data_IF_383605567112
#
_entry.id   IF_383605567112
#
_cell.length_a   1.000
_cell.length_b   1.000
_cell.length_c   1.000
_cell.angle_alpha   90.00
_cell.angle_beta   90.00
_cell.angle_gamma   90.00
#
_symmetry.space_group_name_H-M   'P 1'
#
loop_
_entity.id
_entity.type
_entity.pdbx_description
1 polymer ?
#
# COMPACT_ATOMS: atom_id res chain seq x y z
N UNK A 1 11.69 20.82 2.33
CA UNK A 1 10.95 19.64 3.52
C UNK A 1 9.73 19.91 2.85
N UNK A 2 9.06 19.26 2.36
CA UNK A 2 7.33 19.55 2.11
C UNK A 2 6.84 17.93 3.01
N UNK A 3 6.61 18.06 4.06
CA UNK A 3 6.17 16.93 4.91
C UNK A 3 5.10 16.36 4.66
N UNK A 4 5.14 15.13 4.25
CA UNK A 4 3.98 14.76 3.66
C UNK A 4 2.92 14.29 4.58
N UNK A 5 2.87 14.42 5.56
CA UNK A 5 2.06 14.48 6.87
C UNK A 5 1.11 14.92 6.97
N UNK A 6 1.00 16.77 7.04
CA UNK A 6 0.39 17.70 7.26
C UNK A 6 -0.85 17.75 5.70
N UNK A 7 -0.30 17.32 4.92
CA UNK A 7 -1.01 17.16 3.28
C UNK A 7 -1.79 15.84 3.65
N UNK A 8 -1.35 14.67 3.95
CA UNK A 8 -2.41 13.48 4.09
C UNK A 8 -3.29 13.10 5.23
N UNK A 9 -2.90 13.86 6.39
CA UNK A 9 -3.65 14.21 7.85
C UNK A 9 -4.64 15.26 7.78
N UNK A 10 -3.95 16.36 7.05
CA UNK A 10 -5.08 17.08 6.54
C UNK A 10 -5.55 18.09 5.99
N UNK A 11 -4.83 18.10 5.38
CA UNK A 11 -5.31 19.07 3.69
C UNK A 11 -5.87 18.85 2.86
N UNK A 12 -5.28 17.51 2.36
CA UNK A 12 -6.36 16.61 1.41
C UNK A 12 -7.75 15.79 2.38
N UNK A 13 -7.81 15.44 3.66
CA UNK A 13 -9.33 15.27 4.33
C UNK A 13 -10.14 15.85 3.62
N UNK A 14 -9.63 17.46 4.46
CA UNK A 14 -10.53 18.76 4.61
C UNK A 14 -10.80 19.24 2.93
N UNK A 15 -9.85 19.11 2.08
CA UNK A 15 -10.59 19.52 0.43
C UNK A 15 -11.39 18.63 0.13
N UNK A 16 -11.50 17.50 0.41
CA UNK A 16 -12.28 16.64 -0.32
C UNK A 16 -13.67 15.58 0.62
N UNK A 17 -13.49 16.58 2.06
CA UNK A 17 -14.50 16.02 2.69
C UNK A 17 -14.12 14.30 2.91
N UNK A 18 -13.22 13.98 3.26
CA UNK A 18 -12.69 12.52 3.12
C UNK A 18 -12.15 11.80 4.63
N UNK A 19 -12.21 10.59 5.13
CA UNK A 19 -11.43 10.35 6.38
C UNK A 19 -9.91 9.80 5.97
N UNK A 20 -9.30 10.53 6.64
CA UNK A 20 -8.00 9.77 6.47
C UNK A 20 -7.14 9.05 6.58
N UNK A 21 -7.93 7.85 7.61
CA UNK A 21 -7.56 6.75 7.93
C UNK A 21 -7.95 5.31 6.81
N UNK A 22 -9.16 5.88 5.84
CA UNK A 22 -9.73 4.92 4.80
C UNK A 22 -9.38 5.20 3.54
N UNK A 23 -9.96 6.45 3.28
CA UNK A 23 -9.73 7.13 2.12
C UNK A 23 -8.73 7.39 1.12
N UNK A 24 -7.55 8.06 2.01
CA UNK A 24 -6.13 7.98 1.30
C UNK A 24 -4.84 7.15 1.25
N UNK A 25 -4.66 6.56 0.11
CA UNK A 25 -3.57 5.51 0.02
C UNK A 25 -2.30 6.29 -0.14
N UNK A 26 -1.41 6.08 0.57
CA UNK A 26 0.26 6.68 0.03
C UNK A 26 0.72 5.12 -0.86
N UNK A 27 1.12 5.16 -2.01
CA UNK A 27 1.68 4.93 -2.73
C UNK A 27 3.10 4.89 -2.96
N UNK A 28 3.77 4.05 -3.25
CA UNK A 28 5.83 4.35 -2.72
C UNK A 28 6.36 3.05 -3.70
N UNK A 29 7.17 3.91 -4.50
CA UNK A 29 8.26 2.81 -4.96
C UNK A 29 8.70 1.50 -4.42
N UNK A 30 9.28 1.72 -3.08
CA UNK A 30 9.83 1.28 -2.36
C UNK A 30 9.37 0.89 -1.08
N UNK A 31 9.75 -0.56 -0.05
CA UNK A 31 9.52 -0.81 0.43
C UNK A 31 9.96 -0.52 1.98
N UNK A 32 11.95 0.12 1.88
CA UNK A 32 12.75 0.42 2.88
C UNK A 32 13.32 1.77 2.35
N UNK A 33 13.55 2.42 3.56
CA UNK A 33 14.05 3.82 3.29
C UNK A 33 12.97 4.70 3.86
N UNK A 34 13.30 5.91 3.92
CA UNK A 34 12.67 7.49 4.43
C UNK A 34 11.25 7.22 3.67
N UNK A 35 10.92 7.22 2.49
CA UNK A 35 10.12 7.25 2.05
C UNK A 35 9.30 5.41 1.47
N UNK A 36 10.04 4.77 2.31
CA UNK A 36 9.30 3.47 2.07
C UNK A 36 8.34 3.41 2.82
N UNK A 37 7.59 2.34 2.18
CA UNK A 37 6.49 1.88 3.05
C UNK A 37 6.17 1.24 4.19
N UNK A 38 7.73 1.01 4.88
CA UNK A 38 7.27 0.70 6.03
C UNK A 38 7.72 1.29 6.86
N UNK A 39 9.05 2.53 6.56
CA UNK A 39 8.84 3.80 7.62
C UNK A 39 7.43 4.71 7.29
N UNK A 40 6.91 4.89 6.35
CA UNK A 40 5.78 5.76 6.41
C UNK A 40 4.71 4.91 7.15
N UNK A 41 4.84 3.91 7.17
CA UNK A 41 3.59 3.27 7.99
C UNK A 41 3.79 3.72 10.15
N UNK A 42 5.08 3.45 9.66
CA UNK A 42 4.83 3.47 11.38
C UNK A 42 5.13 4.94 11.60
N UNK A 43 5.65 6.33 10.70
CA UNK A 43 5.07 7.82 10.82
C UNK A 43 3.46 7.87 10.97
N UNK A 44 2.95 7.59 9.93
CA UNK A 44 1.48 7.86 9.67
C UNK A 44 0.76 6.71 10.67
N UNK A 45 1.02 6.40 11.10
CA UNK A 45 0.36 5.34 12.49
C UNK A 45 0.33 6.51 13.54
N UNK A 46 1.83 6.96 13.85
CA UNK A 46 2.01 7.89 14.98
C UNK A 46 1.25 9.18 14.80
N UNK A 47 1.05 9.95 13.56
CA UNK A 47 -0.02 10.95 13.12
C UNK A 47 -1.14 10.78 13.54
N UNK A 48 -2.11 9.27 12.67
CA UNK A 48 -3.44 9.43 12.75
C UNK A 48 -3.67 8.18 14.03
N UNK A 49 -2.97 7.60 14.30
CA UNK A 49 -3.30 6.98 15.53
C UNK A 49 -2.72 6.63 16.51
N UNK A 50 -2.01 7.38 17.29
CA UNK A 50 -0.85 7.61 18.30
C UNK A 50 -1.41 6.66 19.79
N UNK A 51 -2.46 6.55 19.76
CA UNK A 51 -2.61 5.60 20.86
C UNK A 51 -3.94 5.35 21.27
N UNK A 52 -3.65 3.74 22.55
CA UNK A 52 -4.60 2.70 22.59
C UNK A 52 -4.35 1.58 22.77
N UNK A 53 -5.47 0.67 23.54
CA UNK A 53 -4.93 -0.59 23.50
C UNK A 53 -4.38 -1.38 22.18
N UNK A 54 -3.48 -1.98 22.22
CA UNK A 54 -1.92 -2.61 21.13
C UNK A 54 -1.26 -3.82 21.74
N UNK A 55 -1.17 -4.55 20.46
CA UNK A 55 -0.50 -5.88 20.76
C UNK A 55 0.76 -5.40 19.56
N UNK A 56 2.00 -6.26 20.23
CA UNK A 56 3.64 -6.20 19.46
C UNK A 56 3.67 -7.59 18.81
N UNK A 57 3.93 -7.39 17.66
CA UNK A 57 4.34 -8.70 16.84
C UNK A 57 5.44 -8.14 15.75
N UNK A 58 6.56 -8.74 15.69
CA UNK A 58 7.63 -8.84 14.59
C UNK A 58 8.08 -7.33 14.31
N UNK A 59 8.31 -6.53 15.89
CA UNK A 59 8.63 -4.91 15.79
C UNK A 59 7.74 -4.07 15.37
N UNK A 60 6.52 -4.47 15.15
CA UNK A 60 5.28 -4.12 14.41
C UNK A 60 4.37 -3.58 16.03
N UNK A 61 3.65 -2.72 16.06
CA UNK A 61 2.65 -2.48 16.87
C UNK A 61 1.41 -1.94 16.50
N UNK A 62 0.46 -3.17 16.43
CA UNK A 62 -0.67 -3.33 15.77
C UNK A 62 -1.81 -2.51 17.01
N UNK A 63 -2.71 -1.77 16.59
CA UNK A 63 -3.61 -0.55 17.23
C UNK A 63 -4.73 -1.05 17.47
N UNK A 64 -5.89 -0.86 17.90
CA UNK A 64 -7.03 -0.76 17.78
C UNK A 64 -7.37 1.04 16.64
N UNK A 65 -8.46 0.64 15.58
CA UNK A 65 -8.18 1.77 14.65
C UNK A 65 -7.17 1.71 13.63
N UNK A 66 -6.46 0.75 13.70
CA UNK A 66 -5.16 0.90 12.45
C UNK A 66 -5.83 0.37 11.37
N UNK A 67 -5.72 0.73 9.84
CA UNK A 67 -5.43 0.01 8.74
C UNK A 67 -4.35 -0.92 8.57
N UNK A 68 -5.01 -2.26 7.77
CA UNK A 68 -3.86 -3.27 8.02
C UNK A 68 -4.30 -4.13 6.75
N UNK A 69 -3.06 -4.71 5.70
CA UNK A 69 -3.21 -5.53 4.53
C UNK A 69 -2.70 -7.25 4.80
N UNK A 70 -3.43 -8.14 4.95
CA UNK A 70 -3.35 -9.17 4.51
C UNK A 70 -2.43 -9.81 4.15
N UNK A 71 -1.14 -10.74 3.91
CA UNK A 71 -0.24 -10.60 3.32
C UNK A 71 0.14 -12.02 2.50
N UNK A 72 -0.62 -12.73 3.14
CA UNK A 72 -0.43 -14.43 2.97
C UNK A 72 -1.97 -14.77 2.68
N UNK A 73 -2.46 -15.59 1.74
CA UNK A 73 -4.16 -16.08 1.73
C UNK A 73 -4.31 -16.78 3.27
N UNK A 74 -5.10 -17.00 3.56
CA UNK A 74 -6.02 -17.99 4.59
C UNK A 74 -7.26 -18.29 4.22
N UNK A 75 -7.38 -19.76 3.91
CA UNK A 75 -8.66 -20.25 3.18
C UNK A 75 -9.42 -20.87 4.27
N UNK A 76 -8.91 -21.02 5.72
CA UNK A 76 -9.76 -21.10 6.81
C UNK A 76 -10.79 -19.64 7.13
N UNK A 77 -9.62 -18.79 7.41
CA UNK A 77 -10.41 -17.25 7.85
C UNK A 77 -10.86 -16.45 6.87
N UNK A 78 -10.84 -17.08 5.35
CA UNK A 78 -11.68 -16.37 3.95
C UNK A 78 -11.19 -15.09 3.51
N UNK A 79 -9.88 -14.79 4.07
CA UNK A 79 -8.85 -13.57 3.76
C UNK A 79 -7.33 -13.68 2.84
N UNK A 80 -7.54 -13.22 1.85
CA UNK A 80 -6.48 -12.99 1.07
C UNK A 80 -5.51 -12.02 0.74
N UNK A 81 -4.34 -12.15 0.36
CA UNK A 81 -2.89 -11.57 0.72
C UNK A 81 -3.79 -10.54 -1.07
N UNK A 82 -3.57 -9.31 -0.14
CA UNK A 82 -3.81 -7.55 -0.54
C UNK A 82 -5.04 -7.24 0.17
N UNK A 83 -6.18 -8.02 1.07
CA UNK A 83 -7.03 -7.61 1.36
C UNK A 83 -6.82 -6.73 2.51
N UNK A 84 -7.65 -5.56 2.57
CA UNK A 84 -7.51 -5.05 3.57
C UNK A 84 -8.60 -4.38 4.33
N UNK A 85 -8.01 -4.32 5.60
CA UNK A 85 -8.59 -4.52 6.73
C UNK A 85 -8.69 -3.05 7.74
N UNK A 86 -9.50 -2.89 8.74
CA UNK A 86 -9.46 -2.41 9.78
C UNK A 86 -9.39 -2.92 11.55
N UNK A 87 -8.55 -2.96 12.16
CA UNK A 87 -8.48 -3.36 13.58
C UNK A 87 -9.77 -2.49 14.38
N UNK A 88 -10.99 -3.42 14.67
CA UNK A 88 -11.89 -2.88 15.47
C UNK A 88 -12.11 -3.27 16.99
N UNK A 89 -11.03 -4.52 17.45
CA UNK A 89 -10.83 -4.68 18.39
C UNK A 89 -9.05 -5.46 19.30
N UNK A 90 -8.98 -5.03 20.19
CA UNK A 90 -7.99 -5.25 20.59
C UNK A 90 -7.99 -6.29 21.33
N UNK A 91 -7.52 -7.71 22.25
CA UNK A 91 -8.04 -8.12 23.24
C UNK A 91 -6.58 -8.30 24.20
N UNK A 92 -5.97 -7.97 25.19
CA UNK A 92 -4.64 -7.67 25.49
C UNK A 92 -4.64 -8.91 26.50
N UNK A 93 -5.69 -9.70 27.35
CA UNK A 93 -5.84 -11.15 27.94
C UNK A 93 -5.25 -12.41 27.01
N UNK A 94 -5.81 -12.29 25.90
CA UNK A 94 -5.96 -13.44 25.13
C UNK A 94 -4.80 -13.44 23.84
N UNK A 95 -4.96 -11.85 23.53
CA UNK A 95 -3.70 -11.42 22.82
C UNK A 95 -4.00 -11.52 21.02
N UNK A 96 -4.98 -11.35 20.90
CA UNK A 96 -5.98 -11.39 19.75
C UNK A 96 -6.31 -10.33 19.31
N UNK A 97 -6.86 -9.64 17.86
CA UNK A 97 -7.01 -8.97 16.98
C UNK A 97 -8.33 -9.28 16.06
N UNK A 98 -9.17 -8.44 16.63
CA UNK A 98 -10.35 -8.28 15.43
C UNK A 98 -10.10 -7.61 14.24
N UNK A 99 -10.65 -7.95 13.26
CA UNK A 99 -9.98 -7.27 11.85
C UNK A 99 -11.41 -7.69 10.87
N UNK A 100 -11.90 -6.26 10.41
CA UNK A 100 -12.77 -5.96 9.70
C UNK A 100 -12.56 -6.06 8.81
N UNK A 101 -12.66 -7.32 7.50
CA UNK A 101 -12.56 -7.23 5.89
C UNK A 101 -13.69 -6.90 5.22
N UNK A 102 -13.95 -5.89 4.51
CA UNK A 102 -15.30 -5.79 3.94
C UNK A 102 -16.90 -5.85 4.68
N UNK A 103 -16.55 -5.77 6.07
CA UNK A 103 -17.99 -5.86 6.68
C UNK A 103 -17.90 -7.18 7.76
N UNK A 104 -17.08 -7.97 7.44
CA UNK A 104 -17.01 -8.80 8.49
C UNK A 104 -15.57 -9.09 8.98
N UNK A 105 -15.96 -9.42 10.30
CA UNK A 105 -14.83 -9.35 11.66
C UNK A 105 -14.24 -10.92 11.68
N UNK A 106 -13.19 -11.05 11.83
CA UNK A 106 -12.53 -12.01 12.01
C UNK A 106 -11.21 -11.94 13.02
N UNK A 107 -11.65 -12.65 13.81
CA UNK A 107 -10.18 -13.15 15.06
C UNK A 107 -8.57 -13.86 14.31
N UNK A 108 -7.54 -12.76 14.91
CA UNK A 108 -6.26 -12.93 14.42
C UNK A 108 -5.62 -13.16 15.98
N UNK A 109 -4.93 -14.83 16.27
CA UNK A 109 -4.21 -14.75 17.27
C UNK A 109 -3.28 -14.06 16.72
N UNK A 110 -2.35 -14.70 18.02
CA UNK A 110 -0.92 -14.11 18.05
C UNK A 110 0.03 -14.61 16.90
N UNK A 111 -0.30 -16.04 16.35
CA UNK A 111 0.32 -16.18 15.17
C UNK A 111 0.01 -15.98 13.97
N UNK A 112 -1.25 -15.58 13.82
CA UNK A 112 -2.13 -14.97 13.05
C UNK A 112 -1.21 -13.69 12.59
N UNK A 113 -0.96 -12.69 13.41
CA UNK A 113 -0.21 -11.62 13.71
C UNK A 113 1.11 -11.18 12.42
N UNK A 114 1.73 -12.78 12.10
CA UNK A 114 3.32 -12.15 11.49
C UNK A 114 2.36 -12.51 9.69
N UNK A 115 1.07 -12.31 9.38
CA UNK A 115 0.60 -12.78 8.04
C UNK A 115 0.44 -11.23 7.81
N UNK A 116 -0.13 -10.14 8.46
CA UNK A 116 -0.83 -8.73 8.33
C UNK A 116 0.46 -7.69 8.83
N UNK A 117 0.30 -6.52 7.87
CA UNK A 117 1.38 -5.18 8.10
C UNK A 117 0.22 -4.35 8.30
N UNK A 118 1.02 -3.11 8.83
CA UNK A 118 0.18 -1.83 8.58
C UNK A 118 0.20 -1.63 7.21
N UNK A 119 -0.73 -0.74 6.16
CA UNK A 119 -1.80 -0.25 5.12
C UNK A 119 -1.53 1.19 4.92
N UNK A 120 -1.64 2.15 5.72
CA UNK A 120 -1.16 3.54 5.73
C UNK A 120 -0.69 3.83 3.85
N UNK A 121 0.42 3.45 3.96
CA UNK A 121 1.22 2.98 2.85
C UNK A 121 1.80 1.86 2.42
N UNK A 122 1.39 1.32 0.95
CA UNK A 122 1.74 0.06 0.38
C UNK A 122 2.68 0.51 -0.55
N UNK A 123 3.34 -0.58 -1.09
CA UNK A 123 4.29 -0.44 -2.54
C UNK A 123 3.59 -0.58 -3.67
N UNK A 124 3.49 0.17 -5.03
CA UNK A 124 2.82 0.37 -5.73
C UNK A 124 2.63 -1.50 -6.79
N UNK A 125 3.83 -1.70 -6.36
CA UNK A 125 3.68 -3.36 -6.67
C UNK A 125 2.59 -4.13 -6.00
N UNK A 126 2.36 -3.80 -4.54
CA UNK A 126 1.13 -4.52 -3.87
C UNK A 126 -0.46 -4.09 -3.92
N UNK A 127 -0.04 -2.81 -4.78
CA UNK A 127 -1.32 -2.38 -4.86
C UNK A 127 -1.96 -2.72 -6.56
N UNK A 128 -1.51 -3.31 -6.99
CA UNK A 128 -1.95 -4.23 -8.42
C UNK A 128 -3.23 -4.93 -7.89
N UNK A 129 -4.22 -4.17 -8.98
CA UNK A 129 -5.58 -4.77 -8.84
C UNK A 129 -6.56 -3.69 -7.62
N UNK A 130 -6.16 -3.13 -6.77
CA UNK A 130 -6.79 -2.34 -6.10
C UNK A 130 -6.74 -1.13 -6.56
N UNK A 131 -7.57 -0.40 -6.22
CA UNK A 131 -7.88 1.10 -6.26
C UNK A 131 -8.35 1.91 -4.73
N UNK A 132 -7.71 3.36 -5.38
CA UNK A 132 -8.35 3.94 -4.18
C UNK A 132 -8.85 5.42 -4.40
N UNK A 133 -10.07 6.06 -2.99
CA UNK A 133 -10.39 7.58 -3.89
C UNK A 133 -9.55 8.50 -4.24
N UNK A 134 -8.10 8.54 -2.99
CA UNK A 134 -7.48 9.34 -2.95
C UNK A 134 -5.99 8.23 -3.54
N UNK A 135 -4.89 9.18 -3.69
CA UNK A 135 -3.96 8.66 -3.95
C UNK A 135 -2.81 9.49 -3.65
N UNK A 136 -1.76 9.47 -2.53
CA UNK A 136 -0.63 10.11 -2.31
C UNK A 136 0.81 9.50 -2.88
N UNK A 137 1.41 9.77 -4.27
CA UNK A 137 2.81 9.52 -4.55
C UNK A 137 3.65 10.01 -4.26
N UNK A 138 4.74 9.89 -3.51
CA UNK A 138 6.06 10.08 -3.06
C UNK A 138 7.28 9.53 -4.67
N UNK A 139 7.47 10.36 -4.94
CA UNK A 139 8.19 10.23 -6.18
C UNK A 139 9.61 10.89 -6.59
N UNK A 140 10.66 10.42 -5.93
CA UNK A 140 11.83 11.19 -5.61
C UNK A 140 12.69 10.57 -6.73
N UNK A 141 14.18 11.07 -6.71
CA UNK A 141 15.24 10.55 -7.27
C UNK A 141 16.08 9.63 -6.20
N UNK A 142 15.65 9.58 -4.94
CA UNK A 142 15.86 8.60 -4.28
C UNK A 142 15.61 7.01 -4.87
N UNK A 143 14.23 7.02 -5.36
CA UNK A 143 13.94 6.07 -5.97
C UNK A 143 14.61 5.58 -7.15
N UNK A 144 15.75 5.84 -7.92
CA UNK A 144 15.93 5.65 -8.87
C UNK A 144 16.14 4.29 -9.48
N UNK A 145 16.16 3.73 -8.89
CA UNK A 145 16.23 2.25 -9.14
C UNK A 145 14.71 1.64 -10.06
N UNK A 146 14.25 2.05 -8.91
CA UNK A 146 12.50 1.42 -9.65
C UNK A 146 11.89 2.81 -10.51
N UNK A 147 12.39 3.98 -10.82
CA UNK A 147 11.96 4.73 -11.58
C UNK A 147 11.84 4.39 -13.31
N UNK A 148 10.55 3.93 -13.60
CA UNK A 148 10.13 3.17 -14.56
C UNK A 148 8.89 3.86 -14.91
N UNK A 149 8.81 4.14 -16.35
CA UNK A 149 7.06 4.62 -16.85
C UNK A 149 5.74 3.72 -16.80
N UNK A 150 6.37 1.64 -16.72
CA UNK A 150 4.88 1.51 -16.48
C UNK A 150 4.87 1.06 -14.80
N UNK A 151 5.88 1.50 -13.61
CA UNK A 151 5.39 1.99 -12.47
C UNK A 151 4.73 2.84 -12.35
N UNK A 152 5.05 4.06 -12.86
CA UNK A 152 4.71 5.56 -12.57
C UNK A 152 3.16 5.60 -12.98
N UNK A 153 2.76 4.80 -13.97
CA UNK A 153 1.71 4.80 -14.94
C UNK A 153 0.68 3.54 -14.29
N UNK A 154 1.14 2.48 -13.53
CA UNK A 154 0.67 1.55 -12.66
C UNK A 154 0.01 2.26 -11.19
N UNK A 155 1.20 3.53 -10.73
CA UNK A 155 0.49 4.29 -10.09
C UNK A 155 -0.62 5.31 -10.03
N UNK A 156 -0.37 5.88 -11.14
CA UNK A 156 -1.64 6.97 -11.54
C UNK A 156 -2.79 6.09 -11.70
N UNK A 157 -2.95 4.91 -12.16
CA UNK A 157 -4.09 4.22 -12.42
C UNK A 157 -4.88 3.75 -11.10
N UNK A 158 -4.25 4.01 -9.82
CA UNK A 158 -4.86 2.88 -8.71
C UNK A 158 -5.54 4.64 -7.87
N UNK A 159 -5.83 5.38 -8.19
CA UNK A 159 -6.59 6.50 -8.29
C UNK A 159 -7.87 6.85 -8.68
N UNK A 160 -8.75 6.46 -8.18
CA UNK A 160 -10.16 6.95 -8.60
C UNK A 160 -10.46 8.23 -8.89
N UNK A 161 -10.23 9.13 -8.20
CA UNK A 161 -10.62 10.74 -7.73
C UNK A 161 -9.22 11.41 -8.11
N UNK A 162 -8.68 11.29 -7.52
CA UNK A 162 -7.43 12.16 -7.44
C UNK A 162 -6.11 11.57 -6.94
N UNK A 163 -4.91 11.77 -7.71
CA UNK A 163 -3.69 11.76 -7.22
C UNK A 163 -3.28 13.09 -7.06
N UNK A 164 -2.16 12.55 -6.39
CA UNK A 164 -1.28 13.76 -5.42
C UNK A 164 0.42 13.24 -5.32
N UNK A 165 1.02 13.44 -6.95
CA UNK A 165 2.22 13.26 -6.86
C UNK A 165 3.13 14.29 -6.44
N UNK A 166 4.07 13.61 -5.25
CA UNK A 166 5.17 14.44 -4.32
C UNK A 166 6.36 14.25 -4.87
N UNK A 167 6.76 14.72 -5.75
CA UNK A 167 8.44 14.36 -6.39
C UNK A 167 8.71 16.07 -7.17
N UNK A 168 9.99 15.18 -7.68
CA UNK A 168 10.79 15.99 -8.29
C UNK A 168 10.30 15.85 -9.83
N UNK A 169 10.46 17.26 -10.45
CA UNK A 169 10.27 16.93 -12.21
C UNK A 169 10.91 16.40 -12.50
N UNK A 170 12.61 16.09 -11.92
CA UNK A 170 13.52 15.24 -12.78
C UNK A 170 13.36 13.84 -12.78
N UNK A 171 13.01 12.92 -11.27
CA UNK A 171 12.30 11.91 -11.32
C UNK A 171 11.57 11.50 -12.14
N UNK A 172 10.31 12.27 -12.24
CA UNK A 172 8.77 11.99 -12.98
C UNK A 172 9.83 11.98 -14.87
N UNK A 173 10.46 12.77 -14.97
CA UNK A 173 10.95 12.71 -16.20
C UNK A 173 12.20 11.51 -16.87
N UNK A 174 12.96 11.23 -15.84
CA UNK A 174 13.63 9.98 -15.73
C UNK A 174 12.60 8.59 -15.62
N UNK A 175 11.78 8.68 -15.14
CA UNK A 175 10.87 7.74 -15.26
C UNK A 175 10.02 6.96 -16.37
N UNK A 176 9.44 8.33 -17.22
CA UNK A 176 8.83 8.21 -18.20
C UNK A 176 9.99 8.20 -19.09
N UNK A 177 10.73 8.49 -19.20
CA UNK A 177 12.13 7.78 -20.65
C UNK A 177 12.85 6.96 -20.25
N UNK A 178 12.43 6.12 -19.01
CA UNK A 178 12.79 4.78 -18.87
C UNK A 178 11.68 3.57 -19.05
N UNK A 179 11.64 3.21 -20.21
CA UNK A 179 11.19 2.55 -20.82
C UNK A 179 11.55 0.95 -20.73
N UNK A 180 12.77 0.73 -20.03
CA UNK A 180 13.49 -0.75 -19.70
C UNK A 180 12.62 -1.82 -18.96
N UNK A 181 11.47 -1.95 -19.85
CA UNK A 181 10.80 -3.01 -19.10
C UNK A 181 12.39 -4.07 -20.00
N UNK A 182 12.56 -4.51 -18.93
CA UNK A 182 13.35 -6.16 -19.25
C UNK A 182 12.89 -6.93 -20.02
N UNK A 183 13.93 -7.24 -21.32
CA UNK A 183 13.62 -8.22 -22.58
C UNK A 183 12.70 -9.39 -21.58
N UNK A 184 11.65 -9.36 -22.00
CA UNK A 184 10.85 -10.60 -21.08
C UNK A 184 11.42 -11.91 -21.81
N UNK A 185 12.06 -12.98 -20.97
CA UNK A 185 12.33 -14.36 -21.47
C UNK A 185 11.67 -14.85 -21.40
N UNK A 186 10.62 -14.94 -22.96
CA UNK A 186 9.00 -15.64 -22.88
C UNK A 186 9.44 -15.87 -24.34
N UNK A 187 9.27 -17.36 -24.92
CA UNK A 187 8.68 -18.01 -26.17
C UNK A 187 7.42 -17.84 -26.54
N UNK A 188 6.29 -17.62 -25.76
CA UNK A 188 4.83 -17.53 -25.92
C UNK A 188 4.55 -16.91 -27.24
N UNK A 189 5.43 -15.39 -27.69
CA UNK A 189 5.14 -15.03 -28.98
C UNK A 189 5.65 -15.88 -30.05
N UNK A 190 6.87 -16.70 -29.83
CA UNK A 190 7.25 -17.60 -30.85
C UNK A 190 6.07 -18.88 -31.00
N UNK A 191 6.09 -19.43 -29.68
CA UNK A 191 4.76 -20.64 -30.22
C UNK A 191 3.82 -20.29 -30.70
N UNK A 192 2.78 -18.60 -30.49
CA UNK A 192 0.91 -18.40 -30.93
C UNK A 192 1.86 -18.20 -32.04
N UNK A 193 2.97 -17.89 -32.64
CA UNK A 193 3.55 -18.04 -34.35
C UNK A 193 3.78 -19.09 -34.94
N UNK A 194 3.55 -20.47 -34.44
CA UNK A 194 4.07 -21.26 -35.17
C UNK A 194 2.96 -22.25 -34.97
N UNK A 195 1.70 -21.74 -34.04
CA UNK A 195 0.57 -22.67 -34.27
C UNK A 195 -0.79 -22.02 -35.36
N UNK A 196 0.06 -21.33 -35.99
CA UNK A 196 -1.19 -20.93 -37.24
C UNK A 196 -2.33 -20.12 -36.75
N UNK A 197 -2.06 -19.78 -35.42
CA UNK A 197 -3.60 -18.71 -35.39
C UNK A 197 -3.23 -17.13 -35.52
N UNK A 198 -3.53 -17.11 -37.00
CA UNK A 198 -4.17 -15.32 -37.32
C UNK A 198 -4.66 -15.05 -36.39
N UNK A 199 -4.34 -13.94 -36.26
CA UNK A 199 -5.25 -12.72 -35.06
C UNK A 199 -5.92 -11.81 -36.38
#
# INVERSE_FOLDING_TARGET
NLTIGPLVCEAIPRRFRLDPMSDVQILTPMHRGLLGARNLNDEFQQLLNPRGPALVRGGTTFRRGDRVMQTVNDYDKDVFNGDIGAITAVNLEDQELTITFDGRDVVFERSDMDEIVLAYATTIHKSQGSEYPIVVLPFMMTHFVMLQRNLLYTAVTRAKKVLVLLGERKAVGYAIRNQKTSGRNTRLDERLKTEGVKW
#
